data_IF_396647032216
#
_entry.id   IF_396647032216
#
_cell.length_a   1.000
_cell.length_b   1.000
_cell.length_c   1.000
_cell.angle_alpha   90.00
_cell.angle_beta   90.00
_cell.angle_gamma   90.00
#
_symmetry.space_group_name_H-M   'P 1'
#
loop_
_entity.id
_entity.type
_entity.pdbx_description
1 polymer ?
#
# COMPACT_ATOMS: atom_id res chain seq x y z
N UNK A 1 -16.72 11.54 11.37
CA UNK A 1 -17.08 11.23 10.02
C UNK A 1 -15.93 10.61 9.23
N UNK A 2 -15.26 11.78 8.48
CA UNK A 2 -13.85 11.70 7.60
C UNK A 2 -12.93 10.30 8.19
N UNK A 3 -12.25 11.25 9.05
CA UNK A 3 -11.04 10.76 10.04
C UNK A 3 -11.69 9.28 10.61
N UNK A 4 -12.49 8.59 10.87
CA UNK A 4 -13.39 7.79 11.43
C UNK A 4 -13.54 6.32 10.25
N UNK A 5 -13.56 6.49 9.19
CA UNK A 5 -13.69 6.34 7.64
C UNK A 5 -11.68 6.01 7.86
N UNK A 6 -11.39 7.18 7.41
CA UNK A 6 -9.91 7.21 7.19
C UNK A 6 -9.22 5.96 7.93
N UNK A 7 -9.32 5.94 9.40
CA UNK A 7 -8.51 5.06 10.65
C UNK A 7 -9.43 3.66 10.28
N UNK A 8 -10.63 3.49 10.15
CA UNK A 8 -10.94 2.30 9.60
C UNK A 8 -10.35 1.80 8.22
N UNK A 9 -10.21 2.45 7.57
CA UNK A 9 -9.31 2.15 5.90
C UNK A 9 -8.24 1.87 6.52
N UNK A 10 -7.37 2.16 7.38
CA UNK A 10 -6.25 2.05 8.05
C UNK A 10 -5.96 0.74 8.71
N UNK A 11 -7.12 0.44 9.40
CA UNK A 11 -7.10 -0.89 9.94
C UNK A 11 -7.38 -2.08 9.62
N UNK A 12 -8.29 -1.67 8.36
CA UNK A 12 -8.84 -2.91 7.30
C UNK A 12 -7.39 -3.26 6.27
N UNK A 13 -6.50 -2.15 6.01
CA UNK A 13 -5.60 -2.55 5.67
C UNK A 13 -4.42 -3.07 6.21
N UNK A 14 -4.69 -2.86 7.35
CA UNK A 14 -3.28 -3.75 8.21
C UNK A 14 -3.85 -4.95 8.54
N UNK A 15 -4.81 -5.17 8.82
CA UNK A 15 -5.56 -6.93 8.89
C UNK A 15 -5.96 -7.26 7.48
N UNK A 16 -5.79 -7.02 6.26
CA UNK A 16 -5.90 -7.89 5.41
C UNK A 16 -4.24 -8.08 4.54
N UNK A 17 -3.18 -7.09 4.96
CA UNK A 17 -2.44 -6.99 4.27
C UNK A 17 -0.64 -7.60 4.97
N UNK A 18 -1.13 -7.81 6.76
CA UNK A 18 0.06 -7.71 7.70
C UNK A 18 -0.22 -9.31 8.24
N UNK A 19 0.74 -10.19 8.18
CA UNK A 19 0.86 -11.12 9.34
C UNK A 19 0.87 -11.02 10.72
N UNK A 20 -0.16 -11.50 11.70
CA UNK A 20 0.00 -11.00 12.99
C UNK A 20 0.32 -12.29 14.08
N UNK A 21 0.61 -13.46 12.88
CA UNK A 21 1.42 -14.47 13.63
C UNK A 21 3.02 -14.29 13.66
N UNK A 22 3.27 -15.31 15.17
CA UNK A 22 4.34 -14.97 15.86
C UNK A 22 5.40 -14.93 15.03
N UNK A 23 6.66 -13.79 14.84
CA UNK A 23 6.33 -13.17 15.92
C UNK A 23 6.47 -11.83 15.90
N UNK A 24 4.99 -11.33 14.65
CA UNK A 24 4.60 -10.30 14.91
C UNK A 24 3.12 -10.43 15.87
N UNK A 25 3.11 -9.37 16.83
CA UNK A 25 2.01 -9.13 16.99
C UNK A 25 1.13 -8.47 16.71
N UNK A 26 -0.62 -8.82 16.86
CA UNK A 26 -1.69 -7.36 15.90
C UNK A 26 -1.91 -6.37 16.91
N UNK A 27 -2.03 -5.35 16.09
CA UNK A 27 -1.98 -4.06 16.31
C UNK A 27 -3.88 -3.98 16.77
N UNK A 28 -3.78 -3.37 18.45
CA UNK A 28 -4.89 -3.79 19.34
C UNK A 28 -6.11 -2.28 18.94
N UNK A 29 -7.32 -2.91 18.71
CA UNK A 29 -8.12 -1.47 18.63
C UNK A 29 -7.86 -0.15 19.49
N UNK A 30 -7.34 -0.45 20.47
CA UNK A 30 -7.54 0.91 21.39
C UNK A 30 -6.17 1.95 20.38
N UNK A 31 -5.12 1.60 19.99
CA UNK A 31 -3.97 1.80 19.22
C UNK A 31 -4.57 2.77 17.99
N UNK A 32 -5.84 2.31 17.30
CA UNK A 32 -6.11 3.04 16.13
C UNK A 32 -7.34 4.19 16.57
N UNK A 33 -8.27 3.83 17.86
CA UNK A 33 -9.07 4.85 18.55
C UNK A 33 -7.98 6.13 19.14
N UNK A 34 -6.73 6.05 19.50
CA UNK A 34 -6.00 6.95 19.94
C UNK A 34 -5.20 7.56 18.55
N UNK A 35 -5.46 7.08 17.51
CA UNK A 35 -5.38 8.29 15.79
C UNK A 35 -6.00 9.14 15.80
N UNK A 36 -6.97 8.66 16.26
CA UNK A 36 -7.97 10.07 15.84
C UNK A 36 -8.08 11.28 16.59
N UNK A 37 -8.39 12.14 15.79
CA UNK A 37 -8.28 13.57 16.63
C UNK A 37 -9.01 13.89 17.59
N UNK A 38 -10.55 12.89 17.29
CA UNK A 38 -11.59 13.60 17.79
C UNK A 38 -11.78 11.97 18.56
N UNK A 39 -12.49 11.97 19.92
CA UNK A 39 -13.27 10.70 20.29
C UNK A 39 -13.79 9.99 19.79
N UNK A 40 -13.06 8.51 19.32
CA UNK A 40 -14.02 7.81 18.66
C UNK A 40 -14.79 6.56 19.37
N UNK A 41 -15.83 6.28 18.99
CA UNK A 41 -15.86 5.36 20.51
C UNK A 41 -15.31 3.76 19.33
N UNK A 42 -15.22 2.60 19.94
CA UNK A 42 -14.87 1.22 19.57
C UNK A 42 -16.11 0.78 19.02
N UNK A 43 -17.67 1.04 19.01
CA UNK A 43 -18.83 0.64 18.23
C UNK A 43 -18.79 1.58 17.01
N UNK A 44 -18.26 2.79 17.08
CA UNK A 44 -18.07 3.46 16.10
C UNK A 44 -17.57 3.50 15.12
N UNK A 45 -15.95 2.45 15.90
CA UNK A 45 -14.84 2.43 14.50
C UNK A 45 -15.02 1.27 14.21
N UNK A 46 -15.72 -0.10 14.77
CA UNK A 46 -16.19 -1.52 14.55
C UNK A 46 -17.46 -0.95 13.09
N UNK A 47 -18.23 -0.39 13.52
CA UNK A 47 -19.50 0.39 12.45
C UNK A 47 -18.78 1.02 11.10
N UNK A 48 -17.35 1.74 11.05
CA UNK A 48 -17.01 2.30 10.12
C UNK A 48 -16.34 1.11 9.58
N UNK A 49 -15.54 -0.02 9.93
CA UNK A 49 -14.71 -0.82 9.04
C UNK A 49 -16.19 -1.99 8.58
N UNK A 50 -17.13 -1.81 9.33
CA UNK A 50 -17.97 -2.59 8.27
C UNK A 50 -18.91 -1.71 7.19
N UNK A 51 -19.09 -0.65 7.58
CA UNK A 51 -19.69 0.06 6.62
C UNK A 51 -18.81 0.00 5.18
N UNK A 52 -17.81 0.39 5.32
CA UNK A 52 -16.39 0.45 4.26
C UNK A 52 -16.71 -1.06 3.80
N UNK A 53 -16.33 -2.37 4.36
CA UNK A 53 -16.55 -3.65 3.93
C UNK A 53 -18.15 -3.52 2.62
N UNK A 54 -18.95 -2.98 3.90
CA UNK A 54 -20.25 -3.21 2.73
C UNK A 54 -20.58 -2.58 1.81
N UNK A 55 -19.69 -1.52 1.68
CA UNK A 55 -20.04 -0.78 0.39
C UNK A 55 -18.87 -1.28 -0.42
N UNK A 56 -17.81 -1.99 -0.48
CA UNK A 56 -17.04 -2.39 -1.15
C UNK A 56 -17.44 -4.11 -1.48
N UNK A 57 -18.52 -4.38 -1.06
CA UNK A 57 -19.35 -5.71 -1.71
C UNK A 57 -18.22 -6.97 -0.89
N UNK A 58 -17.83 -6.83 0.32
CA UNK A 58 -16.38 -7.65 0.89
C UNK A 58 -15.45 -7.74 -0.21
N UNK A 59 -14.84 -6.57 -1.02
CA UNK A 59 -13.86 -6.97 -2.42
C UNK A 59 -13.08 -5.90 -2.10
N UNK A 60 -12.03 -5.60 -1.27
CA UNK A 60 -10.87 -4.67 -1.21
C UNK A 60 -9.89 -5.44 -2.69
N UNK A 61 -9.24 -4.42 -3.11
CA UNK A 61 -8.35 -4.06 -4.04
C UNK A 61 -6.93 -5.02 -3.80
N UNK A 62 -6.46 -4.55 -5.01
CA UNK A 62 -5.32 -5.76 -5.36
C UNK A 62 -3.91 -4.72 -4.56
N UNK A 63 -2.81 -5.04 -3.95
CA UNK A 63 -1.54 -4.43 -3.55
C UNK A 63 -0.79 -4.34 -4.89
N UNK A 64 0.08 -2.99 -4.98
CA UNK A 64 0.85 -2.52 -5.84
C UNK A 64 1.54 -3.84 -6.28
N UNK A 65 2.36 -4.08 -4.76
CA UNK A 65 3.43 -5.63 -4.64
C UNK A 65 3.63 -6.43 -5.23
N UNK A 66 2.20 -7.37 -5.61
CA UNK A 66 1.91 -8.51 -6.30
C UNK A 66 2.68 -8.41 -8.04
N UNK A 67 2.03 -6.89 -8.44
CA UNK A 67 2.62 -7.26 -9.91
C UNK A 67 3.67 -6.69 -9.93
N UNK A 68 4.37 -5.69 -8.76
CA UNK A 68 6.11 -5.63 -8.77
C UNK A 68 6.86 -7.07 -8.71
N UNK A 69 6.02 -8.49 -8.32
CA UNK A 69 7.06 -9.49 -7.88
C UNK A 69 6.75 -10.19 -8.98
N UNK A 70 5.53 -10.05 -9.86
CA UNK A 70 5.55 -11.15 -10.91
C UNK A 70 6.15 -10.48 -12.34
N UNK A 71 6.36 -9.31 -12.18
CA UNK A 71 7.65 -8.52 -12.85
C UNK A 71 8.40 -9.40 -12.73
N UNK A 72 9.08 -8.44 -11.54
CA UNK A 72 10.56 -9.18 -11.33
C UNK A 72 10.70 -10.49 -11.79
N UNK A 73 9.78 -11.76 -11.54
CA UNK A 73 10.30 -13.32 -11.66
C UNK A 73 10.04 -12.98 -13.13
N UNK A 74 9.25 -12.52 -13.96
CA UNK A 74 8.58 -12.46 -15.56
C UNK A 74 9.67 -12.14 -16.42
N UNK A 75 10.54 -11.00 -16.18
CA UNK A 75 11.73 -10.31 -16.22
C UNK A 75 12.91 -10.96 -16.04
N UNK A 76 13.46 -12.20 -16.86
CA UNK A 76 15.33 -12.07 -16.51
C UNK A 76 16.35 -10.87 -16.48
N UNK A 77 15.92 -9.93 -17.12
CA UNK A 77 16.54 -8.84 -18.04
C UNK A 77 16.64 -7.94 -16.73
N UNK A 78 15.71 -7.91 -15.92
CA UNK A 78 15.45 -6.97 -14.95
C UNK A 78 16.06 -7.44 -14.07
N UNK A 79 16.15 -8.57 -13.57
CA UNK A 79 16.93 -8.84 -12.53
C UNK A 79 18.64 -8.95 -12.67
N UNK A 80 18.39 -9.27 -13.86
CA UNK A 80 20.72 -9.07 -14.70
C UNK A 80 20.42 -7.55 -14.12
N UNK A 81 19.85 -6.63 -14.09
CA UNK A 81 20.54 -5.51 -14.32
C UNK A 81 20.25 -4.66 -12.41
N UNK A 82 19.89 -5.44 -11.62
CA UNK A 82 19.81 -5.21 -10.42
C UNK A 82 19.91 -6.20 -9.64
N UNK A 83 21.42 -7.15 -10.28
CA UNK A 83 21.79 -8.35 -9.52
C UNK A 83 22.31 -7.89 -8.54
N UNK A 84 23.27 -6.73 -8.27
CA UNK A 84 24.02 -6.34 -7.06
C UNK A 84 23.00 -5.76 -5.53
N UNK A 85 23.87 -5.87 -4.06
CA UNK A 85 23.06 -6.49 -3.05
C UNK A 85 22.23 -4.71 -3.15
N UNK A 86 21.11 -5.40 -2.56
CA UNK A 86 20.50 -3.68 -2.30
C UNK A 86 19.79 -2.83 -3.49
N UNK A 87 20.61 -3.65 -4.70
CA UNK A 87 19.55 -2.65 -5.92
C UNK A 87 18.22 -2.88 -6.50
N UNK A 88 17.30 -3.77 -6.08
CA UNK A 88 16.31 -3.79 -6.25
C UNK A 88 15.57 -3.37 -5.30
N UNK A 89 15.84 -3.58 -4.12
CA UNK A 89 15.84 -3.13 -2.95
C UNK A 89 14.95 -1.57 -3.12
N UNK A 90 16.26 -0.91 -3.40
CA UNK A 90 16.59 0.44 -3.90
C UNK A 90 15.47 1.12 -4.49
N UNK A 91 15.32 0.34 -5.98
CA UNK A 91 14.20 0.84 -7.04
C UNK A 91 12.91 0.37 -6.43
N UNK A 92 12.48 -0.62 -5.90
CA UNK A 92 11.39 -0.61 -5.19
C UNK A 92 10.80 0.42 -4.11
N UNK A 93 11.85 0.65 -3.04
CA UNK A 93 11.78 1.79 -2.35
C UNK A 93 11.53 3.13 -3.12
N UNK A 94 12.15 3.49 -3.91
CA UNK A 94 11.34 4.35 -4.68
C UNK A 94 10.38 4.60 -5.38
N UNK A 95 9.73 3.26 -5.95
CA UNK A 95 8.62 3.18 -6.68
C UNK A 95 7.46 3.25 -5.87
N UNK A 96 7.63 2.66 -4.41
CA UNK A 96 6.65 3.07 -3.38
C UNK A 96 6.84 4.33 -3.07
N UNK A 97 7.90 5.05 -3.08
CA UNK A 97 7.79 6.56 -2.71
C UNK A 97 7.21 7.28 -3.82
N UNK A 98 7.02 7.04 -4.92
CA UNK A 98 6.64 7.72 -6.08
C UNK A 98 4.94 7.50 -5.89
N UNK A 99 4.82 6.45 -5.47
CA UNK A 99 2.81 5.54 -5.89
C UNK A 99 2.48 6.42 -4.43
N UNK A 100 3.24 6.40 -3.31
CA UNK A 100 2.97 7.43 -1.89
C UNK A 100 2.72 8.43 -2.70
N UNK A 101 3.67 9.33 -2.92
CA UNK A 101 3.42 10.72 -3.49
C UNK A 101 1.90 10.95 -4.34
N UNK A 102 2.04 10.18 -5.49
CA UNK A 102 1.14 10.53 -6.56
C UNK A 102 -0.32 10.40 -5.77
N UNK A 103 -0.70 9.32 -4.78
CA UNK A 103 -1.64 9.37 -4.28
C UNK A 103 -2.65 10.61 -3.69
N UNK A 104 -1.53 11.72 -3.72
CA UNK A 104 -1.87 12.77 -3.50
C UNK A 104 -2.91 14.00 -4.59
N UNK A 105 -2.24 13.16 -5.68
CA UNK A 105 -2.86 14.12 -7.17
C UNK A 105 -4.48 13.49 -7.03
N UNK A 106 -5.64 14.22 -7.54
CA UNK A 106 -6.68 14.43 -7.36
C UNK A 106 -6.94 13.16 -8.94
N UNK A 107 -6.50 13.37 -10.30
CA UNK A 107 -6.36 12.52 -11.13
C UNK A 107 -6.10 11.24 -10.91
N UNK A 108 -5.20 11.02 -10.16
CA UNK A 108 -4.54 9.31 -9.71
C UNK A 108 -5.45 8.20 -9.77
N UNK A 109 -6.95 8.49 -9.63
CA UNK A 109 -7.65 7.36 -9.00
C UNK A 109 -8.28 7.27 -10.74
N UNK A 110 -8.11 8.22 -11.67
CA UNK A 110 -8.63 7.75 -13.05
C UNK A 110 -7.90 6.76 -13.46
N UNK A 111 -6.89 6.35 -13.02
CA UNK A 111 -5.73 5.22 -13.70
C UNK A 111 -5.88 3.72 -12.76
N UNK A 112 -5.89 2.41 -13.74
CA UNK A 112 -5.72 1.52 -13.08
C UNK A 112 -4.43 1.47 -11.88
N UNK A 113 -4.20 0.49 -10.94
CA UNK A 113 -3.42 0.44 -10.20
C UNK A 113 -1.98 -0.31 -10.61
N UNK A 114 -2.50 -1.39 -12.04
CA UNK A 114 -1.10 -1.57 -12.73
C UNK A 114 -0.23 -0.91 -13.69
N UNK A 115 -1.41 0.13 -14.37
CA UNK A 115 -0.35 1.13 -14.98
C UNK A 115 0.05 2.40 -14.20
N UNK A 116 -0.29 2.74 -13.11
CA UNK A 116 0.11 3.31 -11.89
C UNK A 116 1.83 2.74 -11.18
N UNK A 117 1.44 1.64 -11.27
CA UNK A 117 2.45 0.76 -10.45
C UNK A 117 3.57 0.15 -11.87
N UNK A 118 3.37 -0.20 -12.95
CA UNK A 118 4.08 0.16 -14.04
C UNK A 118 4.89 1.44 -14.33
N UNK A 119 3.66 2.54 -14.58
CA UNK A 119 4.67 3.81 -14.72
C UNK A 119 5.84 4.07 -13.38
N UNK A 120 5.50 4.01 -11.97
CA UNK A 120 6.27 4.25 -11.31
C UNK A 120 7.63 3.27 -11.17
N UNK A 121 7.57 1.98 -11.59
CA UNK A 121 8.42 1.28 -11.45
C UNK A 121 9.35 1.26 -12.84
N UNK A 122 9.32 1.81 -13.84
CA UNK A 122 9.70 2.56 -14.94
C UNK A 122 10.57 3.54 -14.89
N UNK A 123 10.03 4.37 -14.28
CA UNK A 123 10.41 5.98 -13.93
C UNK A 123 11.82 5.87 -12.65
N UNK A 124 11.54 5.04 -11.74
CA UNK A 124 12.10 4.56 -10.67
C UNK A 124 13.65 3.54 -11.12
N UNK A 125 12.96 2.99 -12.12
CA UNK A 125 14.23 2.42 -12.56
C UNK A 125 14.87 3.15 -13.17
N UNK A 126 14.93 4.12 -14.13
CA UNK A 126 15.34 4.95 -14.72
C UNK A 126 16.25 6.29 -13.83
N UNK A 127 15.47 6.52 -12.99
CA UNK A 127 16.21 7.61 -11.86
C UNK A 127 17.28 6.45 -11.27
N UNK A 128 17.06 5.64 -10.96
CA UNK A 128 18.81 4.87 -10.25
C UNK A 128 19.29 4.53 -11.05
N UNK A 129 19.52 4.70 -12.59
CA UNK A 129 19.98 4.38 -13.48
C UNK A 129 20.71 5.77 -13.63
N UNK A 130 20.20 6.72 -13.89
CA UNK A 130 20.72 8.20 -13.45
C UNK A 130 21.54 8.63 -12.28
N UNK A 131 21.59 8.20 -10.83
CA UNK A 131 21.94 8.36 -9.91
C UNK A 131 23.30 7.42 -9.73
N UNK A 132 23.77 6.73 -10.89
CA UNK A 132 24.27 5.84 -10.55
C UNK A 132 25.38 5.65 -11.63
#
# INVERSE_FOLDING_TARGET
MTWDIAVACLALSIKFHRDFLYPLYPVMAYEYLDLSPHKLSFEDFETAQRDILSAFHYRLSVNPQSLLDELWDALPSLRNLWSFDGGWNDVQNRTWKLLCTSTREPDVLRFPVSLLATAALVSSIIESLVDR
#
